data_IF_253965064194
#
_entry.id   IF_253965064194
#
_cell.length_a   1.000
_cell.length_b   1.000
_cell.length_c   1.000
_cell.angle_alpha   90.00
_cell.angle_beta   90.00
_cell.angle_gamma   90.00
#
_symmetry.space_group_name_H-M   'P 1'
#
loop_
_entity.id
_entity.type
_entity.pdbx_description
1 polymer ?
#
# COMPACT_ATOMS: atom_id res chain seq x y z
N UNK A 1 7.28 0.10 6.18
CA UNK A 1 6.61 0.74 7.28
C UNK A 1 6.97 -0.16 8.71
N UNK A 2 6.35 -1.09 8.68
CA UNK A 2 6.82 -2.70 10.09
C UNK A 2 8.15 -2.63 9.84
N UNK A 3 8.78 -3.11 8.63
CA UNK A 3 9.99 -3.77 8.39
C UNK A 3 11.40 -2.83 7.96
N UNK A 4 10.95 -1.44 8.38
CA UNK A 4 11.69 -0.59 8.79
C UNK A 4 12.05 -0.42 10.01
N UNK A 5 11.44 -0.98 10.85
CA UNK A 5 11.44 -0.89 12.70
C UNK A 5 12.88 -1.81 12.82
N UNK A 6 13.75 -0.68 14.14
CA UNK A 6 14.62 -1.48 14.60
C UNK A 6 14.72 -3.06 14.88
N UNK A 7 15.78 -4.14 15.36
CA UNK A 7 15.16 -5.55 15.72
C UNK A 7 14.74 -5.70 17.29
N UNK A 8 15.16 -4.52 17.84
CA UNK A 8 14.84 -4.85 19.23
C UNK A 8 13.27 -4.13 19.42
N UNK A 9 12.87 -3.61 18.55
CA UNK A 9 10.87 -3.16 18.16
C UNK A 9 10.43 -4.16 17.62
N UNK A 10 11.45 -5.04 16.93
CA UNK A 10 10.43 -6.14 15.82
C UNK A 10 9.94 -7.29 16.52
N UNK A 11 10.22 -7.74 18.16
CA UNK A 11 9.94 -8.48 19.51
C UNK A 11 8.55 -7.87 19.79
N UNK A 12 8.43 -6.89 19.32
CA UNK A 12 7.15 -6.17 20.44
C UNK A 12 5.97 -5.45 19.21
N UNK A 13 6.20 -6.38 18.12
CA UNK A 13 5.43 -6.01 17.17
C UNK A 13 3.89 -5.46 16.87
N UNK A 14 3.18 -5.90 17.78
CA UNK A 14 2.00 -5.96 18.40
C UNK A 14 1.64 -4.44 18.57
N UNK A 15 2.45 -4.04 19.24
CA UNK A 15 1.87 -2.56 20.05
C UNK A 15 2.41 -1.28 19.00
N UNK A 16 3.23 -1.47 18.05
CA UNK A 16 3.25 -0.85 17.15
C UNK A 16 2.57 -0.86 16.07
N UNK A 17 1.69 -2.28 16.01
CA UNK A 17 0.71 -1.73 14.34
C UNK A 17 -0.35 -0.88 14.79
N UNK A 18 -0.92 -0.55 15.66
CA UNK A 18 -2.31 0.46 16.14
C UNK A 18 -1.84 2.13 15.31
N UNK A 19 -0.40 2.13 16.06
CA UNK A 19 0.11 3.77 15.93
C UNK A 19 0.30 3.80 14.55
N UNK A 20 1.03 2.69 13.81
CA UNK A 20 1.50 2.78 12.14
C UNK A 20 0.49 2.81 11.37
N UNK A 21 -0.79 1.96 11.88
CA UNK A 21 -2.41 2.29 10.68
C UNK A 21 -2.38 3.36 11.02
N UNK A 22 -2.94 4.43 12.24
CA UNK A 22 -3.63 5.39 12.65
C UNK A 22 -2.60 6.34 11.63
N UNK A 23 -1.48 6.35 11.23
CA UNK A 23 -0.74 7.10 10.82
C UNK A 23 -0.70 7.34 9.69
N UNK A 24 -0.57 5.32 8.78
CA UNK A 24 -1.01 5.56 7.57
C UNK A 24 -2.02 6.23 6.86
N UNK A 25 -3.16 5.63 7.55
CA UNK A 25 -4.79 6.16 7.73
C UNK A 25 -4.91 7.76 7.40
N UNK A 26 -4.07 8.54 8.35
CA UNK A 26 -3.89 9.83 8.62
C UNK A 26 -2.81 10.75 7.53
N UNK A 27 -2.08 10.10 6.75
CA UNK A 27 -1.26 10.87 5.74
C UNK A 27 -2.17 9.99 4.39
N UNK A 28 -1.56 11.62 3.74
CA UNK A 28 -2.01 11.65 2.23
C UNK A 28 -1.49 10.88 1.39
N UNK A 29 -2.09 10.12 1.08
CA UNK A 29 -1.65 8.69 -0.15
C UNK A 29 -1.00 9.16 -1.25
N UNK A 30 0.24 8.94 -1.84
CA UNK A 30 0.86 9.33 -3.19
C UNK A 30 0.00 9.08 -4.22
N UNK A 31 -0.76 7.66 -4.33
CA UNK A 31 -1.39 7.52 -5.37
C UNK A 31 -3.26 8.24 -5.43
N UNK A 32 -3.73 8.33 -4.43
CA UNK A 32 -4.66 8.90 -4.53
C UNK A 32 -4.73 10.76 -4.34
N UNK A 33 -3.85 10.90 -3.76
CA UNK A 33 -3.73 12.25 -3.48
C UNK A 33 -4.86 12.68 -1.92
N UNK A 34 -5.34 11.56 -1.42
CA UNK A 34 -6.37 11.77 -0.04
C UNK A 34 -5.53 10.86 1.06
N UNK A 35 -5.78 11.65 2.21
CA UNK A 35 -5.60 10.50 3.27
C UNK A 35 -6.82 9.26 2.70
N UNK A 36 -6.73 8.33 3.40
CA UNK A 36 -7.48 6.90 3.08
C UNK A 36 -8.92 6.89 4.37
N UNK A 37 -8.43 7.93 5.79
CA UNK A 37 -9.21 8.27 6.67
C UNK A 37 -10.41 9.62 5.89
N UNK A 38 -9.89 10.26 5.51
CA UNK A 38 -10.76 11.62 4.92
C UNK A 38 -11.45 10.87 3.68
N UNK A 39 -11.41 10.05 2.86
CA UNK A 39 -12.31 9.61 1.85
C UNK A 39 -12.98 8.96 2.40
N UNK A 40 -12.95 8.11 3.63
CA UNK A 40 -14.05 6.97 4.27
C UNK A 40 -14.82 8.04 5.18
N UNK A 41 -14.31 9.28 5.82
CA UNK A 41 -14.61 9.83 6.86
C UNK A 41 -15.58 11.35 6.25
N UNK A 42 -14.80 11.61 5.47
CA UNK A 42 -15.06 13.07 4.91
C UNK A 42 -14.16 14.31 5.41
N UNK A 43 -13.12 13.89 6.80
CA UNK A 43 -12.78 14.76 7.26
C UNK A 43 -11.88 14.01 8.37
N UNK A 44 -10.70 14.93 8.56
CA UNK A 44 -9.06 14.29 8.25
C UNK A 44 -9.32 13.89 9.84
N UNK A 45 -8.26 13.05 10.80
CA UNK A 45 -8.31 11.90 11.79
C UNK A 45 -7.74 13.44 12.32
N UNK A 46 -7.78 13.53 14.07
CA UNK A 46 -7.21 14.04 14.95
C UNK A 46 -6.25 13.64 15.54
N UNK A 47 -5.08 14.02 15.16
CA UNK A 47 -3.70 13.39 15.56
C UNK A 47 -3.69 13.91 16.98
N UNK A 48 -2.52 13.22 17.62
CA UNK A 48 -2.04 13.42 19.37
C UNK A 48 -1.43 14.62 19.09
N UNK A 49 -0.88 15.45 17.67
CA UNK A 49 -0.17 16.29 17.92
C UNK A 49 -1.20 17.53 17.72
N UNK A 50 -2.29 17.82 17.01
CA UNK A 50 -3.40 18.72 17.18
C UNK A 50 -4.23 18.47 18.26
N UNK A 51 -3.97 17.58 19.25
CA UNK A 51 -4.40 17.71 20.55
C UNK A 51 -3.44 18.62 21.56
N UNK A 52 -2.17 18.44 21.37
CA UNK A 52 -0.93 19.33 21.93
C UNK A 52 -0.98 20.38 21.57
N UNK A 53 -1.18 21.37 20.53
CA UNK A 53 -1.32 22.24 19.88
C UNK A 53 -2.63 23.17 19.99
N UNK A 54 -3.63 22.33 20.69
CA UNK A 54 -5.19 22.98 20.34
C UNK A 54 -5.61 23.13 18.98
N UNK A 55 -5.14 22.37 18.15
CA UNK A 55 -5.99 22.73 16.84
C UNK A 55 -7.45 21.82 16.54
N UNK A 56 -8.22 22.72 16.75
CA UNK A 56 -9.46 22.22 16.31
C UNK A 56 -9.86 21.58 14.78
N UNK A 57 -10.54 20.48 14.58
CA UNK A 57 -10.76 19.71 13.76
C UNK A 57 -11.64 20.30 12.62
N UNK A 58 -11.00 20.89 11.63
CA UNK A 58 -12.12 21.84 10.45
C UNK A 58 -13.31 20.74 9.93
N UNK A 59 -14.32 20.77 10.82
CA UNK A 59 -15.51 19.75 10.74
C UNK A 59 -16.06 20.62 8.96
N UNK A 60 -15.30 20.77 7.71
CA UNK A 60 -15.94 21.04 7.08
C UNK A 60 -17.37 20.02 6.66
N UNK A 61 -18.63 20.60 6.66
CA UNK A 61 -19.40 19.66 6.82
C UNK A 61 -19.71 19.63 4.85
N UNK A 62 -19.06 19.00 4.62
CA UNK A 62 -18.89 18.37 3.23
C UNK A 62 -20.07 17.73 2.77
N UNK A 63 -20.84 18.20 1.60
CA UNK A 63 -22.07 17.86 1.19
C UNK A 63 -21.85 16.31 0.48
N UNK A 64 -22.98 15.15 0.31
CA UNK A 64 -23.02 14.56 -0.55
C UNK A 64 -21.99 14.48 -2.20
N UNK A 65 -23.23 15.52 -2.33
CA UNK A 65 -21.93 16.26 -3.80
C UNK A 65 -20.04 16.17 -3.92
N UNK A 66 -19.96 16.69 -2.74
CA UNK A 66 -18.21 17.33 -2.07
C UNK A 66 -17.60 16.27 -2.32
N UNK A 67 -18.30 14.91 -1.37
CA UNK A 67 -17.49 13.92 -1.14
C UNK A 67 -17.74 13.16 -2.22
N UNK A 68 -18.79 12.28 -3.52
CA UNK A 68 -18.54 11.66 -4.70
C UNK A 68 -17.83 12.63 -5.44
N UNK A 69 -17.53 14.22 -4.95
CA UNK A 69 -16.01 14.79 -6.45
C UNK A 69 -14.95 14.58 -5.78
N UNK A 70 -14.65 14.41 -4.61
CA UNK A 70 -13.94 13.74 -3.93
C UNK A 70 -13.16 12.19 -4.11
N UNK A 71 -14.08 11.31 -3.68
CA UNK A 71 -14.09 10.11 -4.63
C UNK A 71 -13.07 9.78 -6.09
N UNK A 72 -14.41 10.58 -7.01
CA UNK A 72 -14.15 10.81 -8.69
C UNK A 72 -12.70 10.95 -8.06
N UNK A 73 -12.16 12.14 -7.62
CA UNK A 73 -10.84 12.49 -8.14
C UNK A 73 -9.97 11.81 -7.39
N UNK A 74 -9.77 10.89 -6.50
CA UNK A 74 -9.01 10.12 -5.95
C UNK A 74 -8.97 8.63 -6.98
N UNK A 75 -10.33 7.97 -7.40
CA UNK A 75 -10.53 7.11 -8.45
C UNK A 75 -9.21 7.29 -9.76
N UNK A 76 -9.55 8.78 -10.19
CA UNK A 76 -8.82 9.22 -11.68
C UNK A 76 -7.43 9.33 -11.57
N UNK A 77 -7.11 9.85 -9.57
CA UNK A 77 -5.32 9.65 -9.31
C UNK A 77 -5.03 8.44 -9.27
N UNK A 78 -5.51 7.35 -8.92
CA UNK A 78 -5.47 5.91 -8.32
C UNK A 78 -5.05 5.31 -10.18
N UNK A 79 -6.12 5.59 -10.54
CA UNK A 79 -5.62 5.31 -12.17
C UNK A 79 -4.60 5.53 -12.91
N UNK A 80 -4.03 6.95 -12.90
CA UNK A 80 -3.10 8.03 -13.39
C UNK A 80 -2.06 6.83 -12.79
N UNK A 81 -1.75 7.10 -11.40
CA UNK A 81 -0.79 6.18 -10.96
C UNK A 81 -0.98 4.32 -10.81
N UNK A 82 -2.09 3.76 -11.27
CA UNK A 82 -2.10 2.82 -11.58
C UNK A 82 -1.42 2.50 -12.81
N UNK A 83 -1.46 3.05 -14.13
CA UNK A 83 -1.02 3.01 -15.54
C UNK A 83 0.83 3.85 -15.13
N UNK A 84 1.04 4.44 -14.60
CA UNK A 84 2.61 4.86 -14.36
C UNK A 84 2.77 3.06 -14.10
N UNK A 85 2.80 2.79 -12.83
CA UNK A 85 3.28 1.78 -12.34
C UNK A 85 3.00 0.27 -13.36
N UNK A 86 2.54 0.28 -14.08
CA UNK A 86 1.96 -0.71 -15.43
C UNK A 86 3.17 -0.50 -16.49
N UNK A 87 3.56 0.83 -16.69
CA UNK A 87 4.55 1.37 -17.96
C UNK A 87 5.73 1.10 -16.83
N UNK A 88 6.29 1.07 -15.83
CA UNK A 88 7.39 0.95 -14.82
C UNK A 88 7.70 -0.77 -15.06
N UNK A 89 6.52 -1.29 -14.86
CA UNK A 89 6.39 -3.04 -14.43
C UNK A 89 6.82 -3.62 -16.01
N UNK A 90 6.07 -2.64 -17.16
CA UNK A 90 6.42 -3.31 -18.11
C UNK A 90 7.81 -3.19 -19.21
N UNK A 91 8.35 -2.13 -18.89
CA UNK A 91 10.11 -1.64 -19.04
C UNK A 91 10.76 -2.77 -18.65
N UNK A 92 10.76 -3.17 -17.47
CA UNK A 92 11.40 -3.49 -16.73
C UNK A 92 11.37 -5.48 -17.17
N UNK A 93 9.94 -5.50 -17.74
CA UNK A 93 9.78 -7.32 -18.09
C UNK A 93 10.70 -7.32 -19.36
N UNK A 94 11.59 -8.07 -19.04
CA UNK A 94 12.63 -9.10 -20.06
C UNK A 94 11.26 -10.43 -20.22
N UNK A 95 11.13 -10.36 -21.81
CA UNK A 95 10.21 -11.38 -22.29
C UNK A 95 11.61 -12.33 -23.16
N UNK A 96 11.93 -13.64 -22.07
CA UNK A 96 12.45 -14.43 -22.25
C UNK A 96 12.34 -14.91 -23.48
N UNK A 97 12.77 -14.95 -24.91
CA UNK A 97 12.58 -15.81 -26.45
C UNK A 97 11.99 -17.31 -25.91
N UNK A 98 11.27 -18.02 -25.79
CA UNK A 98 11.50 -19.17 -25.26
C UNK A 98 11.63 -20.25 -27.03
N UNK A 99 12.69 -20.85 -26.74
CA UNK A 99 12.62 -22.06 -27.87
C UNK A 99 12.30 -23.51 -27.54
N UNK A 100 11.79 -23.92 -28.64
CA UNK A 100 11.94 -25.68 -28.64
C UNK A 100 13.24 -25.91 -28.30
N UNK A 101 12.97 -26.79 -27.29
CA UNK A 101 14.45 -27.66 -26.10
C UNK A 101 14.94 -26.73 -25.30
N UNK A 102 14.76 -25.56 -24.54
CA UNK A 102 14.65 -24.56 -23.96
C UNK A 102 14.45 -25.33 -22.00
N UNK A 103 14.95 -25.43 -21.53
CA UNK A 103 14.98 -26.05 -19.91
C UNK A 103 14.45 -24.89 -19.40
N UNK A 104 13.51 -24.86 -18.46
CA UNK A 104 12.78 -23.90 -17.56
C UNK A 104 12.71 -24.47 -16.03
N UNK A 105 12.93 -23.41 -15.18
CA UNK A 105 12.45 -23.94 -13.43
C UNK A 105 11.23 -23.78 -13.48
N UNK A 106 10.33 -24.91 -12.76
CA UNK A 106 8.70 -24.87 -12.49
C UNK A 106 9.29 -24.42 -10.75
N UNK A 107 8.41 -23.18 -10.94
CA UNK A 107 8.03 -23.03 -9.29
C UNK A 107 7.50 -24.18 -8.79
N UNK A 108 8.04 -24.20 -7.57
CA UNK A 108 7.12 -25.33 -6.79
C UNK A 108 5.99 -24.58 -6.01
N UNK A 109 4.79 -24.75 -6.11
CA UNK A 109 3.94 -23.44 -5.66
C UNK A 109 3.42 -24.34 -4.56
N UNK A 110 3.95 -25.50 -3.46
CA UNK A 110 3.75 -26.49 -3.02
C UNK A 110 4.49 -26.26 -1.65
N UNK A 111 5.40 -25.19 -1.43
CA UNK A 111 6.48 -25.68 -0.40
C UNK A 111 5.75 -25.86 0.67
N UNK A 112 6.16 -26.89 1.90
CA UNK A 112 5.26 -26.68 3.35
C UNK A 112 6.58 -26.32 4.51
N UNK A 113 7.91 -25.47 3.98
CA UNK A 113 7.74 -24.94 4.69
C UNK A 113 9.23 -23.75 4.03
N UNK A 114 9.76 -22.54 4.98
CA UNK A 114 10.18 -21.33 4.55
C UNK A 114 11.70 -21.96 3.50
N UNK A 115 12.06 -23.17 4.02
CA UNK A 115 13.45 -23.36 3.27
C UNK A 115 13.30 -24.56 2.51
N UNK A 116 12.25 -24.43 1.90
CA UNK A 116 11.64 -26.07 0.98
C UNK A 116 12.31 -25.38 -0.15
N UNK A 117 13.10 -26.18 -1.41
CA UNK A 117 13.03 -26.06 -2.52
C UNK A 117 11.70 -25.24 -3.33
N UNK A 118 12.71 -24.21 -3.93
CA UNK A 118 11.48 -23.39 -4.72
C UNK A 118 11.25 -23.50 -6.05
N UNK A 119 11.98 -24.65 -6.39
CA UNK A 119 11.92 -25.15 -7.78
C UNK A 119 11.89 -26.62 -7.81
N UNK A 120 11.03 -27.18 -8.67
CA UNK A 120 10.72 -28.39 -8.40
C UNK A 120 12.37 -29.22 -9.57
N UNK A 121 12.37 -30.11 -8.35
CA UNK A 121 13.68 -31.05 -8.72
C UNK A 121 13.60 -31.88 -10.00
N UNK A 122 12.49 -32.59 -10.44
CA UNK A 122 12.24 -33.45 -11.86
C UNK A 122 11.51 -32.27 -12.77
N UNK A 123 12.18 -32.01 -14.04
CA UNK A 123 11.76 -32.12 -15.40
C UNK A 123 12.12 -33.66 -15.99
#
# INVERSE_FOLDING_TARGET
MLGTLPDLQKTNLKDYVAPLVHAYNAKIHGSTGFSPFYLMFGREPRLPVDVEFGVTPHTACSGRFVDNLRHAEAQKHSRLAADRNKRYYDVKKSEAQQEQRDRFLVRNCTPAGKLDNKWEQHV
#
